data_IF_068509330507
#
_entry.id   IF_068509330507
#
_cell.length_a   1.000
_cell.length_b   1.000
_cell.length_c   1.000
_cell.angle_alpha   90.00
_cell.angle_beta   90.00
_cell.angle_gamma   90.00
#
_symmetry.space_group_name_H-M   'P 1'
#
loop_
_entity.id
_entity.type
_entity.pdbx_description
1 polymer ?
#
# COMPACT_ATOMS: atom_id res chain seq x y z
N UNK A 1 41.86 52.49 -37.66
CA UNK A 1 42.53 51.12 -38.07
C UNK A 1 42.18 49.86 -36.75
N UNK A 2 41.77 48.58 -37.44
CA UNK A 2 41.10 47.80 -36.42
C UNK A 2 41.72 47.81 -35.18
N UNK A 3 41.00 47.61 -34.00
CA UNK A 3 40.22 46.32 -33.63
C UNK A 3 40.86 44.99 -33.67
N UNK A 4 40.07 44.60 -32.54
CA UNK A 4 40.28 42.90 -31.92
C UNK A 4 41.23 42.91 -31.03
N UNK A 5 41.99 41.59 -29.93
CA UNK A 5 40.39 41.83 -29.26
C UNK A 5 40.63 41.27 -27.81
N UNK A 6 39.96 40.55 -27.18
CA UNK A 6 40.00 40.32 -25.40
C UNK A 6 39.05 39.41 -25.50
N UNK A 7 39.10 37.80 -24.77
CA UNK A 7 38.56 37.18 -24.48
C UNK A 7 38.30 37.07 -23.15
N UNK A 8 37.46 37.58 -22.52
CA UNK A 8 36.37 36.70 -22.35
C UNK A 8 36.25 35.78 -20.89
N UNK A 9 35.37 36.18 -19.95
CA UNK A 9 35.45 35.09 -19.04
C UNK A 9 33.89 35.80 -18.19
N UNK A 10 32.86 34.69 -17.59
CA UNK A 10 31.76 34.91 -17.35
C UNK A 10 32.04 34.61 -16.13
N UNK A 11 30.69 35.12 -15.26
CA UNK A 11 30.34 35.10 -13.80
C UNK A 11 29.21 35.33 -14.05
N UNK A 12 27.87 35.01 -13.83
CA UNK A 12 26.56 35.03 -13.07
C UNK A 12 27.02 35.23 -12.00
N UNK A 13 26.47 36.50 -11.28
CA UNK A 13 26.44 36.95 -9.92
C UNK A 13 25.14 37.67 -9.94
N UNK A 14 24.11 36.69 -9.53
CA UNK A 14 22.59 37.32 -8.05
C UNK A 14 22.10 38.50 -8.52
N UNK A 15 21.06 38.18 -8.75
CA UNK A 15 20.10 39.54 -8.54
C UNK A 15 19.58 39.05 -7.30
N UNK A 16 19.43 40.07 -6.31
CA UNK A 16 18.85 39.64 -4.92
C UNK A 16 17.37 40.23 -4.90
N UNK A 17 15.88 39.99 -4.66
CA UNK A 17 14.52 39.99 -4.78
C UNK A 17 13.86 39.74 -3.28
N UNK A 18 14.13 40.70 -2.61
CA UNK A 18 12.96 40.59 -1.30
C UNK A 18 11.49 40.82 -1.65
N UNK A 19 10.53 40.69 -1.45
CA UNK A 19 9.36 40.63 -1.15
C UNK A 19 8.48 40.76 0.51
N UNK A 20 7.67 41.68 0.30
CA UNK A 20 7.30 42.21 2.06
C UNK A 20 6.55 41.05 2.57
N UNK A 21 5.85 41.13 4.02
CA UNK A 21 5.26 40.26 4.30
C UNK A 21 3.78 40.83 3.89
N UNK A 22 2.54 40.33 3.71
CA UNK A 22 1.96 40.32 3.60
C UNK A 22 0.95 38.91 3.29
N UNK A 23 -0.05 38.52 3.90
CA UNK A 23 -0.97 37.69 4.38
C UNK A 23 -1.63 36.95 3.51
N UNK A 24 -1.29 35.79 2.90
CA UNK A 24 -1.97 34.84 1.84
C UNK A 24 -1.81 33.40 2.51
N UNK A 25 -2.61 33.21 2.87
CA UNK A 25 -2.82 31.71 3.56
C UNK A 25 -3.15 30.96 2.08
N UNK A 26 -1.48 30.64 1.79
CA UNK A 26 -2.20 29.50 0.97
C UNK A 26 -2.50 28.35 1.57
N UNK A 27 -3.59 27.58 1.60
CA UNK A 27 -3.91 26.29 2.47
C UNK A 27 -2.78 25.57 0.99
N UNK A 28 -1.70 25.19 1.64
CA UNK A 28 -1.12 24.32 1.18
C UNK A 28 -2.02 22.98 1.00
N UNK A 29 -2.16 21.95 0.15
CA UNK A 29 -3.26 21.16 -0.17
C UNK A 29 -2.20 19.66 0.36
N UNK A 30 -3.33 19.92 1.40
CA UNK A 30 -2.83 17.91 2.05
C UNK A 30 -2.47 17.32 1.46
N UNK A 31 -1.50 16.95 1.17
CA UNK A 31 -0.24 15.95 0.43
C UNK A 31 -1.36 14.23 1.08
N UNK A 32 -2.29 14.23 0.40
CA UNK A 32 -3.13 12.89 0.68
C UNK A 32 -1.45 11.86 -0.58
N UNK A 33 -0.86 11.21 0.45
CA UNK A 33 -0.20 9.72 -0.22
C UNK A 33 -0.74 9.29 -1.31
N UNK A 34 -0.77 8.95 -2.67
CA UNK A 34 -1.17 8.41 -3.60
C UNK A 34 -0.83 7.22 -4.41
N UNK A 35 -1.33 6.35 -4.27
CA UNK A 35 -1.27 4.81 -4.80
C UNK A 35 -0.57 5.10 -6.30
N UNK A 36 -0.05 3.92 -6.85
CA UNK A 36 0.46 3.90 -8.39
C UNK A 36 -0.80 3.34 -8.94
N UNK A 37 -1.80 3.62 -8.51
CA UNK A 37 -3.26 4.08 -9.35
C UNK A 37 -3.70 5.02 -9.53
N UNK A 38 -2.99 6.35 -8.83
CA UNK A 38 -3.13 7.46 -8.40
C UNK A 38 -4.61 7.99 -7.49
N UNK A 39 -5.01 6.71 -7.20
CA UNK A 39 -6.49 7.32 -5.72
C UNK A 39 -5.36 7.20 -4.63
N UNK A 40 -6.12 7.93 -3.40
CA UNK A 40 -5.56 7.98 -2.51
C UNK A 40 -5.21 6.58 -1.11
N UNK A 41 -4.29 6.66 -0.95
CA UNK A 41 -3.52 5.81 -0.24
C UNK A 41 -3.66 5.02 0.91
N UNK A 42 -4.99 3.76 0.98
CA UNK A 42 -5.49 2.85 1.92
C UNK A 42 -4.36 2.72 3.16
N UNK A 43 -4.67 1.96 4.46
CA UNK A 43 -4.20 1.93 5.25
C UNK A 43 -4.30 -0.58 5.03
N UNK A 44 -2.90 -0.64 4.76
CA UNK A 44 -2.88 -1.95 4.23
C UNK A 44 -2.66 -3.10 5.53
N UNK A 45 -2.24 -2.75 6.19
CA UNK A 45 -2.76 -3.43 7.45
C UNK A 45 -2.89 -2.71 9.25
N UNK A 46 -2.78 -3.58 10.11
CA UNK A 46 -3.46 -3.27 11.41
C UNK A 46 -1.67 -3.15 11.86
N UNK A 47 -1.27 -2.16 12.61
CA UNK A 47 -0.18 -1.78 13.69
C UNK A 47 -0.42 -2.01 14.66
N UNK A 48 -2.19 -2.56 15.16
CA UNK A 48 -1.77 -3.15 16.23
C UNK A 48 -2.19 -4.36 16.44
N UNK A 49 -1.73 -5.33 15.44
CA UNK A 49 -1.68 -6.89 14.90
C UNK A 49 -0.36 -6.82 15.14
N UNK A 50 0.85 -5.79 14.69
CA UNK A 50 1.75 -6.14 14.25
C UNK A 50 3.18 -6.82 15.51
N UNK A 51 3.88 -7.53 15.44
CA UNK A 51 4.73 -7.58 16.59
C UNK A 51 5.49 -6.60 16.54
N UNK A 52 6.06 -6.18 17.65
CA UNK A 52 6.75 -5.12 18.34
C UNK A 52 7.96 -4.66 17.59
N UNK A 53 9.05 -5.83 17.73
CA UNK A 53 9.90 -6.06 16.59
C UNK A 53 10.16 -6.17 15.13
N UNK A 54 9.66 -5.61 14.19
CA UNK A 54 9.85 -5.55 12.94
C UNK A 54 11.36 -5.06 12.22
N UNK A 55 11.90 -5.63 11.33
CA UNK A 55 13.31 -5.12 10.71
C UNK A 55 12.83 -4.09 10.02
N UNK A 56 13.47 -3.32 9.50
CA UNK A 56 13.37 -1.74 9.03
C UNK A 56 12.83 -2.52 7.61
N UNK A 57 13.44 -3.52 6.64
CA UNK A 57 12.82 -3.81 5.54
C UNK A 57 11.43 -4.30 4.97
N UNK A 58 10.46 -4.30 6.15
CA UNK A 58 8.80 -4.13 6.53
C UNK A 58 8.08 -3.32 7.58
N UNK A 59 7.30 -3.17 6.78
CA UNK A 59 6.01 -2.06 7.90
C UNK A 59 4.95 -2.38 7.53
N UNK A 60 4.55 -2.14 8.88
CA UNK A 60 3.06 -2.20 9.26
C UNK A 60 2.16 -1.23 8.99
N UNK A 61 0.67 -0.99 8.59
CA UNK A 61 -0.02 0.30 8.48
C UNK A 61 0.35 0.70 7.11
N UNK A 62 0.59 1.90 6.99
CA UNK A 62 0.21 2.25 5.67
C UNK A 62 1.60 2.52 4.69
N UNK A 63 1.56 2.18 3.82
CA UNK A 63 2.49 2.27 3.26
C UNK A 63 3.76 3.45 2.99
N UNK A 64 4.97 3.45 3.09
CA UNK A 64 5.90 4.79 2.77
C UNK A 64 6.77 4.50 1.52
N UNK A 65 7.72 5.86 1.52
CA UNK A 65 8.58 5.64 0.03
C UNK A 65 9.59 4.48 0.47
N UNK A 66 10.09 4.92 1.79
CA UNK A 66 10.96 3.20 2.36
C UNK A 66 10.49 1.85 1.87
N UNK A 67 9.31 1.50 1.95
CA UNK A 67 8.23 0.45 1.80
C UNK A 67 7.45 0.62 1.23
N UNK A 68 7.44 0.73 -0.09
CA UNK A 68 6.24 1.17 -1.12
C UNK A 68 4.87 0.17 -1.63
N UNK A 69 5.99 -0.71 -1.46
CA UNK A 69 5.06 -2.30 -1.64
C UNK A 69 4.29 -2.74 -0.53
N UNK A 70 2.94 -2.52 -0.83
CA UNK A 70 2.09 -3.56 0.28
C UNK A 70 1.53 -4.80 -0.84
N UNK A 71 2.19 -5.46 0.40
CA UNK A 71 2.49 -7.37 0.18
C UNK A 71 1.59 -8.35 0.82
N UNK A 72 1.30 -9.51 -0.06
CA UNK A 72 0.60 -10.10 1.14
C UNK A 72 1.64 -11.75 0.80
N UNK A 73 1.88 -11.56 2.14
CA UNK A 73 3.50 -12.53 2.24
C UNK A 73 3.44 -13.98 2.13
N UNK A 74 4.28 -14.63 1.06
CA UNK A 74 3.65 -15.93 0.83
C UNK A 74 4.98 -16.90 1.56
N UNK A 75 5.11 -18.07 1.83
CA UNK A 75 5.61 -18.88 2.76
C UNK A 75 7.09 -18.90 1.82
N UNK A 76 6.88 -18.96 0.52
CA UNK A 76 8.18 -18.96 0.02
C UNK A 76 8.75 -17.82 -0.04
N UNK A 77 8.37 -16.70 -0.01
CA UNK A 77 8.76 -15.56 0.03
C UNK A 77 9.73 -15.12 1.78
N UNK A 78 8.52 -15.87 2.71
CA UNK A 78 9.40 -15.98 4.30
C UNK A 78 10.86 -16.50 4.22
N UNK A 79 10.97 -17.99 3.25
CA UNK A 79 12.26 -18.48 3.02
C UNK A 79 13.45 -18.08 1.74
N UNK A 80 12.77 -16.95 1.01
CA UNK A 80 13.48 -16.39 0.46
C UNK A 80 13.53 -14.85 1.65
N UNK A 81 13.27 -14.22 2.01
CA UNK A 81 13.62 -13.63 2.70
C UNK A 81 14.69 -13.70 3.74
N UNK A 82 14.25 -15.08 4.78
CA UNK A 82 15.67 -15.67 5.64
C UNK A 82 16.92 -16.00 5.09
N UNK A 83 16.84 -16.38 3.42
CA UNK A 83 17.82 -16.27 2.69
C UNK A 83 18.71 -15.31 1.96
N UNK A 84 18.00 -14.20 2.07
CA UNK A 84 18.68 -12.54 2.07
C UNK A 84 19.13 -12.43 3.64
N UNK A 85 19.25 -12.80 4.61
CA UNK A 85 19.19 -12.91 5.90
C UNK A 85 18.28 -11.86 7.01
N UNK A 86 17.23 -11.93 5.93
CA UNK A 86 16.11 -11.19 7.35
C UNK A 86 15.28 -11.90 7.28
N UNK A 87 15.34 -13.04 8.53
CA UNK A 87 14.23 -13.79 8.83
C UNK A 87 13.05 -13.32 9.61
N UNK A 88 11.94 -13.43 8.89
CA UNK A 88 10.71 -12.23 9.14
C UNK A 88 10.37 -13.71 10.13
N UNK A 89 10.11 -14.72 9.90
CA UNK A 89 9.50 -15.72 10.98
C UNK A 89 9.82 -15.44 12.56
N UNK A 90 11.47 -14.99 12.40
CA UNK A 90 12.42 -14.57 13.98
C UNK A 90 11.42 -13.47 14.81
N UNK A 91 10.68 -12.50 13.91
CA UNK A 91 9.91 -11.14 14.24
C UNK A 91 8.35 -11.62 14.60
N UNK A 92 8.09 -13.13 14.49
CA UNK A 92 6.53 -13.38 14.43
C UNK A 92 5.78 -13.16 13.16
N UNK A 93 6.17 -12.60 12.20
CA UNK A 93 5.69 -12.77 10.64
C UNK A 93 5.33 -13.90 10.69
N UNK A 94 4.44 -14.59 9.74
CA UNK A 94 3.99 -15.47 8.90
C UNK A 94 3.24 -15.35 8.13
N UNK A 95 2.77 -16.26 7.12
CA UNK A 95 2.56 -16.62 5.93
C UNK A 95 0.94 -15.86 5.91
N UNK A 96 0.21 -15.47 4.54
CA UNK A 96 -1.29 -14.33 4.19
C UNK A 96 -1.19 -13.23 5.09
N UNK A 97 -0.29 -13.15 6.10
CA UNK A 97 0.30 -11.46 6.42
C UNK A 97 0.17 -10.50 5.50
N UNK A 98 -0.44 -9.26 5.82
CA UNK A 98 -0.09 -7.99 4.81
C UNK A 98 1.12 -7.19 5.88
N UNK A 99 1.81 -6.86 4.87
CA UNK A 99 2.90 -6.29 5.32
C UNK A 99 3.38 -4.75 3.91
N UNK A 100 3.69 -3.86 4.29
CA UNK A 100 4.52 -3.09 3.43
C UNK A 100 5.72 -3.29 3.32
N UNK A 101 6.71 -3.76 1.75
CA UNK A 101 8.06 -4.24 1.85
C UNK A 101 8.85 -2.86 1.16
N UNK A 102 10.00 -2.70 0.83
CA UNK A 102 10.87 -2.34 0.20
C UNK A 102 10.77 -2.93 -1.48
N UNK A 103 10.45 -1.89 -2.72
CA UNK A 103 10.67 -2.27 -3.52
C UNK A 103 11.82 -3.02 -4.18
N UNK A 104 12.56 -2.83 -3.43
CA UNK A 104 14.38 -3.66 -4.21
C UNK A 104 14.17 -4.69 -3.48
N UNK A 105 13.53 -5.14 -2.96
CA UNK A 105 13.23 -6.85 -2.00
C UNK A 105 12.34 -7.61 -2.23
N UNK A 106 11.61 -7.19 -2.90
CA UNK A 106 10.16 -7.77 -3.65
C UNK A 106 10.56 -7.76 -5.28
N UNK A 107 11.36 -6.77 -5.95
CA UNK A 107 11.65 -6.88 -7.07
C UNK A 107 13.04 -8.27 -7.04
N UNK A 108 13.69 -8.36 -6.47
CA UNK A 108 14.35 -9.85 -6.23
C UNK A 108 14.16 -11.13 -5.98
N UNK A 109 12.37 -10.93 -5.44
CA UNK A 109 11.68 -12.26 -5.62
C UNK A 109 10.95 -12.18 -6.90
N UNK A 110 10.45 -11.72 -7.28
CA UNK A 110 10.35 -10.99 -8.84
C UNK A 110 11.58 -11.94 -9.97
N UNK A 111 12.65 -11.34 -10.01
CA UNK A 111 13.54 -11.64 -10.58
C UNK A 111 14.22 -13.25 -10.30
N UNK A 112 14.22 -13.82 -9.24
CA UNK A 112 14.62 -14.89 -8.78
C UNK A 112 13.54 -16.13 -9.54
N UNK A 113 12.28 -15.72 -10.27
CA UNK A 113 11.38 -16.59 -10.89
C UNK A 113 10.80 -17.67 -9.73
N UNK A 114 10.83 -17.41 -8.04
CA UNK A 114 10.36 -18.03 -7.21
C UNK A 114 8.58 -17.27 -7.18
N UNK A 115 7.73 -17.72 -6.06
CA UNK A 115 6.53 -17.53 -5.60
C UNK A 115 6.48 -16.16 -4.94
N UNK A 116 6.10 -15.17 -5.82
CA UNK A 116 6.08 -13.78 -5.28
C UNK A 116 5.41 -13.40 -4.48
N UNK A 117 5.07 -12.40 -4.02
CA UNK A 117 4.42 -11.98 -2.71
C UNK A 117 3.18 -11.54 -3.58
N UNK A 118 1.90 -11.41 -3.12
CA UNK A 118 0.96 -10.54 -3.81
C UNK A 118 0.26 -9.53 -3.65
N UNK A 119 0.61 -8.53 -4.46
CA UNK A 119 0.57 -6.86 -4.27
C UNK A 119 -1.02 -6.20 -4.59
N UNK A 120 -1.06 -5.44 -3.48
CA UNK A 120 -1.98 -4.57 -3.76
C UNK A 120 -1.55 -3.12 -3.47
N UNK A 121 -2.61 -3.17 -5.04
CA UNK A 121 -2.21 -1.88 -5.50
C UNK A 121 -3.10 -0.23 -5.02
N UNK A 122 -4.16 -0.73 -4.30
CA UNK A 122 -4.86 0.14 -3.92
C UNK A 122 -4.29 0.67 -2.82
N UNK A 123 -3.19 -0.21 -2.26
CA UNK A 123 -2.72 -0.08 -0.62
C UNK A 123 -1.16 0.63 -1.31
N UNK A 124 -0.65 0.04 -2.77
CA UNK A 124 0.85 0.59 -2.65
C UNK A 124 1.40 1.59 -3.05
N UNK A 125 1.81 2.16 -2.44
CA UNK A 125 2.40 3.68 -2.55
C UNK A 125 2.89 4.05 -3.74
N UNK A 126 2.69 5.10 -4.22
CA UNK A 126 3.52 5.67 -5.78
C UNK A 126 4.73 5.50 -6.29
N UNK A 127 5.66 5.78 -5.09
CA UNK A 127 6.99 5.47 -5.38
C UNK A 127 7.58 4.34 -5.78
N UNK A 128 6.58 3.11 -5.47
CA UNK A 128 6.76 1.72 -5.58
C UNK A 128 7.37 1.77 -7.37
N UNK A 129 6.93 2.66 -7.95
CA UNK A 129 7.19 2.67 -9.86
C UNK A 129 8.31 3.09 -10.49
N UNK A 130 9.54 3.91 -9.14
CA UNK A 130 11.00 4.13 -9.16
C UNK A 130 11.62 2.87 -9.50
N UNK A 131 11.34 1.61 -8.79
CA UNK A 131 11.87 0.52 -9.05
C UNK A 131 11.64 -0.44 -9.98
N UNK A 132 10.11 -0.74 -10.17
CA UNK A 132 8.89 -1.95 -10.47
C UNK A 132 7.90 -1.02 -11.38
N UNK A 133 7.64 -1.71 -12.51
CA UNK A 133 6.68 -1.16 -13.49
C UNK A 133 5.53 -1.72 -13.50
N UNK A 134 4.70 -0.32 -13.41
CA UNK A 134 3.14 -0.95 -13.24
C UNK A 134 2.31 -2.14 -13.73
N UNK A 135 3.44 -2.79 -14.76
CA UNK A 135 2.70 -3.68 -15.19
C UNK A 135 2.97 -4.85 -14.56
N UNK A 136 4.08 -4.90 -14.04
CA UNK A 136 4.92 -6.25 -13.15
C UNK A 136 4.11 -5.88 -11.99
N UNK A 137 3.81 -4.60 -11.48
CA UNK A 137 3.25 -5.01 -9.95
C UNK A 137 1.45 -5.44 -9.88
N UNK A 138 1.10 -5.07 -11.67
CA UNK A 138 -0.68 -5.47 -12.20
C UNK A 138 -0.63 -7.30 -12.77
N UNK A 139 0.51 -7.71 -12.90
CA UNK A 139 0.93 -9.24 -12.97
C UNK A 139 0.72 -10.14 -11.70
N UNK A 140 1.42 -9.39 -10.70
CA UNK A 140 1.20 -9.65 -9.61
C UNK A 140 0.26 -9.39 -8.56
N UNK A 141 -0.92 -8.67 -8.96
CA UNK A 141 -2.08 -8.09 -8.36
C UNK A 141 -2.72 -9.26 -7.01
N UNK A 142 -2.91 -8.87 -6.30
CA UNK A 142 -3.79 -9.72 -5.38
C UNK A 142 -5.14 -9.05 -5.91
N UNK A 143 -6.32 -9.98 -5.37
CA UNK A 143 -7.50 -9.58 -5.78
C UNK A 143 -8.04 -9.04 -5.35
N UNK A 144 -8.85 -7.83 -5.66
CA UNK A 144 -9.90 -6.69 -5.05
C UNK A 144 -10.67 -7.67 -3.97
N UNK A 145 -10.46 -6.63 -2.58
CA UNK A 145 -11.33 -7.08 -1.58
C UNK A 145 -12.15 -7.08 -1.27
N UNK A 146 -12.93 -7.78 -2.32
CA UNK A 146 -14.38 -8.10 -2.66
C UNK A 146 -15.19 -9.15 -1.63
N UNK A 147 -14.24 -10.27 -1.18
CA UNK A 147 -14.80 -11.18 -0.85
C UNK A 147 -13.99 -11.64 1.14
N UNK A 148 -14.67 -10.87 1.47
CA UNK A 148 -14.51 -10.70 2.88
C UNK A 148 -15.71 -10.18 3.86
N UNK A 149 -16.66 -10.91 3.31
CA UNK A 149 -17.96 -11.36 4.14
C UNK A 149 -19.01 -10.73 4.46
N UNK A 150 -19.25 -10.00 2.82
CA UNK A 150 -20.71 -9.08 2.96
C UNK A 150 -21.58 -10.35 2.41
N UNK A 151 -21.98 -10.75 3.20
CA UNK A 151 -23.35 -11.87 2.88
C UNK A 151 -24.43 -11.08 2.09
N UNK A 152 -24.13 -10.54 0.72
CA UNK A 152 -25.69 -9.80 0.03
C UNK A 152 -26.62 -10.90 0.32
N UNK A 153 -27.72 -10.44 0.83
CA UNK A 153 -29.02 -11.50 0.73
C UNK A 153 -29.10 -11.47 -0.98
N UNK A 154 -28.73 -12.85 -0.85
CA UNK A 154 -28.87 -13.45 -2.62
C UNK A 154 -30.24 -12.98 -3.37
N UNK A 155 -30.26 -11.95 -3.89
CA UNK A 155 -31.67 -11.49 -5.24
C UNK A 155 -31.62 -12.81 -5.56
N UNK A 156 -32.59 -13.73 -5.17
CA UNK A 156 -32.98 -14.99 -5.82
C UNK A 156 -34.54 -15.09 -5.04
N UNK A 157 -35.44 -15.45 -5.72
CA UNK A 157 -36.88 -15.50 -5.66
C UNK A 157 -36.67 -17.26 -5.11
N UNK A 158 -37.45 -17.55 -3.92
CA UNK A 158 -38.07 -18.56 -3.23
C UNK A 158 -38.75 -18.43 -2.24
N UNK A 159 -40.07 -19.11 -2.10
CA UNK A 159 -41.16 -18.74 -0.76
C UNK A 159 -40.89 -18.92 0.05
N UNK A 160 -41.19 -17.99 0.99
CA UNK A 160 -41.56 -18.07 2.62
C UNK A 160 -42.43 -18.68 2.81
N UNK A 161 -42.77 -19.57 2.86
CA UNK A 161 -43.65 -20.77 3.16
C UNK A 161 -42.89 -21.47 4.08
N UNK A 162 -42.81 -21.41 4.99
CA UNK A 162 -43.18 -22.44 6.19
C UNK A 162 -43.90 -22.09 7.41
N UNK A 163 -45.70 -22.36 6.39
CA UNK A 163 -46.98 -22.25 7.47
C UNK A 163 -46.46 -23.66 8.38
N UNK A 164 -47.50 -23.28 9.59
CA UNK A 164 -47.84 -24.46 10.34
C UNK A 164 -46.66 -24.58 11.49
N UNK A 165 -46.99 -24.09 13.01
CA UNK A 165 -48.38 -24.01 13.41
C UNK A 165 -48.79 -24.14 15.31
N UNK A 166 -49.37 -24.02 15.85
CA UNK A 166 -50.02 -23.73 17.17
C UNK A 166 -49.16 -22.49 18.01
N UNK A 167 -50.05 -21.53 17.51
CA UNK A 167 -50.21 -20.60 18.93
C UNK A 167 -51.27 -20.75 20.00
N UNK A 168 -50.91 -22.04 20.55
CA UNK A 168 -51.20 -22.20 21.71
C UNK A 168 -52.32 -21.35 22.89
N UNK A 169 -52.94 -20.96 22.86
CA UNK A 169 -53.97 -19.75 23.76
C UNK A 169 -53.92 -20.45 24.82
N UNK A 170 -53.38 -20.33 26.26
CA UNK A 170 -53.66 -20.32 27.57
C UNK A 170 -54.30 -19.41 28.00
N UNK A 171 -55.65 -19.14 28.24
CA UNK A 171 -56.28 -18.26 28.73
C UNK A 171 -55.83 -17.70 30.04
N UNK A 172 -56.24 -16.70 30.63
CA UNK A 172 -56.00 -16.41 32.01
C UNK A 172 -56.85 -16.91 33.06
N UNK A 173 -56.30 -17.56 34.19
CA UNK A 173 -57.61 -18.10 35.22
C UNK A 173 -57.10 -17.51 36.67
N UNK A 174 -57.87 -16.44 36.97
CA UNK A 174 -57.87 -16.23 38.57
C UNK A 174 -56.52 -15.53 39.67
#
# INVERSE_FOLDING_TARGET
>A
MSAKNMQGLMDVKQRNGKPSPSSRTTTQPILIPHTVLDAPLHKHSSEASAPFSLPSSIHAGMCTDRNPIAAILTNSFLDLASSNGTDLRKAGVGPDQRYCLDASTWKKAADNGGEVPRVKLEATHKGALDKVELETLKKWAAGQDKDRGVVWPSEGKESWARESGDIGAKEPRS
#
